data_IF_171813157473
#
_entry.id   IF_171813157473
#
_cell.length_a   1.000
_cell.length_b   1.000
_cell.length_c   1.000
_cell.angle_alpha   90.00
_cell.angle_beta   90.00
_cell.angle_gamma   90.00
#
_symmetry.space_group_name_H-M   'P 1'
#
loop_
_entity.id
_entity.type
_entity.pdbx_description
1 polymer ?
#
# COMPACT_ATOMS: atom_id res chain seq x y z
N UNK A 1 3.72 26.36 -3.53
CA UNK A 1 3.96 25.00 -3.39
C UNK A 1 4.16 24.63 -5.34
N UNK A 2 4.86 23.40 -4.95
CA UNK A 2 4.95 22.78 -5.98
C UNK A 2 3.80 21.83 -6.88
N UNK A 3 4.21 21.40 -8.14
CA UNK A 3 3.42 20.90 -8.60
C UNK A 3 3.09 19.19 -7.95
N UNK A 4 3.57 18.76 -7.41
CA UNK A 4 3.96 17.58 -6.74
C UNK A 4 3.10 17.55 -5.33
N UNK A 5 3.41 19.21 -4.76
CA UNK A 5 2.56 19.85 -3.06
C UNK A 5 1.20 19.56 -3.25
N UNK A 6 0.61 20.28 -4.35
CA UNK A 6 -0.58 20.40 -5.07
C UNK A 6 -1.28 19.39 -5.35
N UNK A 7 -0.91 18.38 -5.86
CA UNK A 7 -1.88 17.25 -6.24
C UNK A 7 -1.55 16.10 -4.53
N UNK A 8 -0.71 16.49 -4.08
CA UNK A 8 -0.97 15.76 -2.78
C UNK A 8 -1.71 16.85 -1.28
N UNK A 9 -1.39 18.20 -1.42
CA UNK A 9 -2.57 18.55 -1.09
C UNK A 9 -4.27 18.08 -1.32
N UNK A 10 -4.29 18.02 -2.40
CA UNK A 10 -6.02 17.80 -3.15
C UNK A 10 -6.22 16.42 -3.01
N UNK A 11 -5.42 15.78 -3.25
CA UNK A 11 -5.76 14.23 -2.59
C UNK A 11 -5.61 13.87 -1.32
N UNK A 12 -5.47 14.47 -0.16
CA UNK A 12 -5.70 14.26 1.07
C UNK A 12 -6.92 15.24 1.94
N UNK A 13 -7.28 16.03 0.43
CA UNK A 13 -8.72 16.77 1.13
C UNK A 13 -9.88 15.95 -0.06
N UNK A 14 -9.76 15.18 -0.78
CA UNK A 14 -10.67 14.46 -1.77
C UNK A 14 -11.35 13.53 -1.32
N UNK A 15 -12.63 12.91 -1.57
CA UNK A 15 -13.42 12.13 -1.38
C UNK A 15 -12.60 9.98 -2.02
N UNK A 16 -12.94 9.20 -1.20
CA UNK A 16 -12.66 7.98 -1.59
C UNK A 16 -12.43 7.80 -2.93
N UNK A 17 -13.38 8.03 -3.87
CA UNK A 17 -13.70 7.88 -5.15
C UNK A 17 -12.91 8.85 -6.14
N UNK A 18 -12.62 10.06 -5.56
CA UNK A 18 -11.16 10.77 -6.41
C UNK A 18 -10.10 10.17 -5.74
N UNK A 19 -9.64 9.83 -5.06
CA UNK A 19 -8.47 9.06 -4.81
C UNK A 19 -7.62 7.67 -5.30
N UNK A 20 -9.15 6.77 -5.98
CA UNK A 20 -8.90 5.79 -6.58
C UNK A 20 -8.53 6.50 -7.87
N UNK A 21 -8.86 7.64 -8.40
CA UNK A 21 -8.85 7.77 -9.83
C UNK A 21 -7.19 8.81 -10.01
N UNK A 22 -6.22 8.46 -8.43
CA UNK A 22 -5.25 9.36 -8.95
C UNK A 22 -3.82 8.72 -8.44
N UNK A 23 -4.07 8.20 -7.20
CA UNK A 23 -2.84 6.86 -6.82
C UNK A 23 -2.71 5.98 -7.47
N UNK A 24 -1.71 6.36 -8.01
CA UNK A 24 -0.43 5.23 -9.27
C UNK A 24 0.74 4.75 -8.55
N UNK A 25 0.62 3.45 -9.09
CA UNK A 25 2.00 2.92 -8.61
C UNK A 25 2.86 2.92 -9.75
N UNK A 26 4.34 3.12 -10.06
CA UNK A 26 5.17 2.73 -10.83
C UNK A 26 6.13 1.84 -10.37
N UNK A 27 5.94 0.58 -10.69
CA UNK A 27 6.92 -0.87 -10.94
C UNK A 27 7.69 -0.20 -11.87
N UNK A 28 9.04 -0.99 -11.28
CA UNK A 28 10.41 -1.13 -12.09
C UNK A 28 11.41 -2.74 -11.65
N UNK A 29 11.50 -3.81 -12.54
CA UNK A 29 12.16 -4.78 -12.36
C UNK A 29 13.68 -4.42 -13.01
N UNK A 30 14.01 -3.92 -11.56
CA UNK A 30 16.08 -3.31 -11.85
C UNK A 30 16.87 -4.75 -11.77
N UNK A 31 16.51 -5.88 -11.26
CA UNK A 31 17.18 -7.32 -11.36
C UNK A 31 16.52 -7.91 -11.06
N UNK A 32 16.05 -9.46 -11.55
CA UNK A 32 15.96 -10.73 -11.72
C UNK A 32 15.04 -11.28 -13.15
N UNK A 33 14.98 -12.10 -13.24
CA UNK A 33 13.65 -13.05 -14.33
C UNK A 33 13.62 -12.29 -15.69
N UNK A 34 13.74 -12.34 -16.47
CA UNK A 34 13.28 -11.82 -17.55
C UNK A 34 11.56 -12.06 -17.60
N UNK A 35 11.03 -13.25 -17.16
CA UNK A 35 9.65 -13.27 -17.30
C UNK A 35 9.08 -12.69 -16.33
N UNK A 36 9.40 -12.29 -14.96
CA UNK A 36 9.30 -11.36 -13.94
C UNK A 36 9.42 -9.97 -14.43
N UNK A 37 10.08 -9.65 -15.58
CA UNK A 37 10.30 -8.19 -15.87
C UNK A 37 9.08 -8.06 -16.92
N UNK A 38 8.54 -9.46 -17.69
CA UNK A 38 7.45 -9.10 -18.93
C UNK A 38 5.92 -8.99 -18.33
N UNK A 39 6.09 -9.62 -16.92
CA UNK A 39 4.94 -10.00 -16.02
C UNK A 39 4.31 -8.57 -15.31
N UNK A 40 5.30 -8.27 -14.53
CA UNK A 40 4.77 -6.30 -13.97
C UNK A 40 5.15 -5.79 -14.64
N UNK A 41 6.08 -5.63 -16.28
CA UNK A 41 6.05 -4.51 -17.08
C UNK A 41 6.85 -3.46 -16.84
N UNK A 42 6.97 -1.83 -16.85
CA UNK A 42 7.20 -0.73 -16.89
C UNK A 42 5.65 0.41 -16.87
N UNK A 43 4.46 -0.04 -16.75
CA UNK A 43 3.45 0.72 -16.89
C UNK A 43 3.20 1.30 -15.54
N UNK A 44 2.46 2.49 -15.33
CA UNK A 44 2.07 3.17 -14.47
C UNK A 44 0.83 2.80 -14.34
N UNK A 45 -0.13 2.21 -13.41
CA UNK A 45 -1.29 1.67 -12.96
C UNK A 45 -2.13 2.51 -11.80
N UNK A 46 -3.38 2.93 -11.88
CA UNK A 46 -3.66 3.88 -11.18
C UNK A 46 -4.30 2.73 -10.18
N UNK A 47 -4.28 2.71 -8.66
CA UNK A 47 -4.36 1.44 -7.62
C UNK A 47 -5.90 1.43 -7.73
N UNK A 48 -6.83 2.23 -7.60
CA UNK A 48 -8.15 2.31 -7.12
C UNK A 48 -8.96 1.85 -8.24
N UNK A 49 -8.36 1.72 -9.41
CA UNK A 49 -9.13 1.27 -10.79
C UNK A 49 -8.82 -0.54 -11.27
N UNK A 50 -7.46 -0.64 -10.57
CA UNK A 50 -7.24 -2.30 -10.16
C UNK A 50 -7.65 -3.18 -8.91
N UNK A 51 -7.67 -2.39 -7.65
CA UNK A 51 -8.12 -3.12 -6.56
C UNK A 51 -9.18 -2.02 -5.65
N UNK A 52 -10.01 -2.83 -4.28
CA UNK A 52 -10.27 -1.90 -3.49
C UNK A 52 -9.01 -1.05 -2.73
N UNK A 53 -9.46 0.00 -2.38
CA UNK A 53 -8.10 0.60 -1.12
C UNK A 53 -8.99 1.48 -0.79
N UNK A 54 -8.45 1.04 0.87
CA UNK A 54 -8.57 1.50 1.78
C UNK A 54 -7.61 2.62 2.16
N UNK A 55 -8.48 3.90 2.52
CA UNK A 55 -7.16 5.50 2.57
C UNK A 55 -7.63 5.99 4.24
N UNK A 56 -6.65 6.02 4.85
CA UNK A 56 -7.02 6.60 6.33
C UNK A 56 -6.06 8.05 6.22
N UNK A 57 -5.82 9.01 6.67
CA UNK A 57 -5.50 10.15 6.87
C UNK A 57 -5.81 10.38 8.47
N UNK A 58 -4.89 10.38 9.15
CA UNK A 58 -4.60 10.52 10.53
C UNK A 58 -4.27 11.77 10.53
N UNK A 59 -4.82 13.01 11.39
CA UNK A 59 -3.95 14.04 11.57
C UNK A 59 -3.36 13.79 12.91
N UNK A 60 -1.94 14.66 13.05
CA UNK A 60 -0.88 14.34 13.99
C UNK A 60 -2.14 15.20 15.72
N UNK A 61 -1.95 14.38 16.49
CA UNK A 61 -2.86 14.88 17.99
C UNK A 61 -2.16 14.01 18.98
N UNK A 62 -1.80 14.59 20.38
CA UNK A 62 -1.03 14.08 21.95
C UNK A 62 0.51 13.23 21.20
N UNK A 63 0.99 14.37 20.57
CA UNK A 63 2.45 14.02 20.13
C UNK A 63 2.71 13.47 18.63
N UNK A 64 1.56 12.45 18.19
CA UNK A 64 1.85 11.65 17.13
C UNK A 64 2.45 12.52 16.12
N UNK A 65 2.81 11.91 15.07
CA UNK A 65 3.43 12.43 13.78
C UNK A 65 1.34 12.17 12.88
N UNK A 66 1.23 13.13 11.83
CA UNK A 66 0.16 13.11 11.09
C UNK A 66 0.51 11.77 9.90
N UNK A 67 -0.37 10.77 9.96
CA UNK A 67 -0.22 10.17 8.74
C UNK A 67 -1.52 9.90 7.68
N UNK A 68 -0.95 9.12 6.58
CA UNK A 68 -1.83 8.68 5.47
C UNK A 68 -1.33 6.98 4.83
N UNK A 69 -2.40 6.46 5.19
CA UNK A 69 -2.18 5.06 4.87
C UNK A 69 -2.97 4.72 3.81
N UNK A 70 -2.65 3.76 2.87
CA UNK A 70 -3.48 3.49 1.88
C UNK A 70 -3.09 1.61 1.47
N UNK A 71 -4.60 1.19 2.57
CA UNK A 71 -4.49 -0.48 2.39
C UNK A 71 -4.87 -1.30 0.79
N UNK A 72 -4.13 -1.62 0.16
CA UNK A 72 -4.43 -2.68 -1.12
C UNK A 72 -5.02 -3.78 -0.84
N UNK A 73 -6.15 -4.14 -0.88
CA UNK A 73 -6.71 -5.16 -1.05
C UNK A 73 -6.25 -5.87 -2.36
N UNK A 74 -4.95 -6.80 -2.34
CA UNK A 74 -4.80 -7.21 -3.49
C UNK A 74 -5.27 -8.85 -3.40
N UNK A 75 -6.36 -9.28 -2.90
CA UNK A 75 -6.93 -10.92 -2.71
C UNK A 75 -7.95 -10.50 -3.20
N UNK A 76 -8.93 -8.92 -3.47
CA UNK A 76 -9.74 -8.96 -4.26
C UNK A 76 -9.97 -8.65 -5.55
N UNK A 77 -8.54 -8.78 -6.34
CA UNK A 77 -8.44 -8.62 -7.65
C UNK A 77 -7.58 -9.92 -8.22
N UNK A 78 -8.38 -10.37 -8.88
CA UNK A 78 -7.95 -11.78 -10.09
C UNK A 78 -6.66 -11.34 -10.71
N UNK A 79 -6.53 -9.88 -11.17
CA UNK A 79 -5.15 -9.66 -12.15
C UNK A 79 -3.83 -9.34 -10.99
N UNK A 80 -4.39 -8.49 -9.52
CA UNK A 80 -3.11 -8.73 -9.07
C UNK A 80 -2.93 -9.98 -7.96
N UNK A 81 -3.41 -10.89 -7.96
CA UNK A 81 -2.98 -12.55 -7.29
C UNK A 81 -2.48 -13.36 -8.64
N UNK A 82 -3.32 -12.94 -9.92
CA UNK A 82 -2.16 -13.60 -10.96
C UNK A 82 -0.98 -13.34 -11.13
N UNK A 83 -0.23 -11.87 -10.86
CA UNK A 83 0.95 -11.59 -10.81
C UNK A 83 1.92 -12.07 -9.39
N UNK A 84 1.14 -11.58 -8.46
CA UNK A 84 1.56 -12.43 -7.35
C UNK A 84 1.94 -13.80 -7.38
N UNK A 85 0.91 -14.52 -7.17
CA UNK A 85 1.57 -16.14 -7.33
C UNK A 85 3.12 -16.40 -8.56
N UNK A 86 2.73 -15.73 -9.58
CA UNK A 86 3.73 -15.93 -10.23
C UNK A 86 5.26 -15.58 -9.95
N UNK A 87 5.10 -14.17 -9.17
CA UNK A 87 6.45 -13.05 -9.16
C UNK A 87 7.10 -14.09 -7.90
N UNK A 88 5.94 -14.80 -6.86
CA UNK A 88 6.62 -15.15 -5.22
C UNK A 88 7.18 -16.15 -5.22
N UNK A 89 7.44 -17.45 -6.44
CA UNK A 89 8.72 -17.75 -6.09
C UNK A 89 9.98 -17.43 -6.45
N UNK A 90 10.17 -16.04 -6.88
CA UNK A 90 11.36 -15.49 -7.59
C UNK A 90 11.37 -14.29 -6.62
N UNK A 91 11.13 -13.82 -5.22
CA UNK A 91 11.33 -12.49 -4.57
C UNK A 91 12.29 -13.05 -4.22
N UNK A 92 12.97 -13.50 -3.14
CA UNK A 92 14.13 -13.83 -2.89
C UNK A 92 15.56 -13.47 -3.73
N UNK A 93 15.21 -13.87 -5.14
CA UNK A 93 16.06 -12.98 -6.24
C UNK A 93 15.96 -11.90 -6.88
N UNK A 94 14.68 -11.33 -6.34
CA UNK A 94 14.08 -10.32 -7.57
C UNK A 94 14.92 -9.04 -6.87
N UNK A 95 14.74 -7.35 -7.52
CA UNK A 95 14.94 -6.45 -6.69
C UNK A 95 14.02 -5.58 -7.66
N UNK A 96 13.45 -4.91 -7.03
CA UNK A 96 11.79 -3.72 -7.83
C UNK A 96 12.05 -2.94 -7.36
N UNK A 97 11.99 -1.83 -7.86
CA UNK A 97 11.39 -0.32 -7.49
C UNK A 97 10.13 -0.02 -7.81
N UNK A 98 9.20 0.52 -6.46
CA UNK A 98 8.17 0.71 -6.36
C UNK A 98 7.79 2.08 -6.25
N UNK A 99 7.51 3.22 -7.16
CA UNK A 99 7.55 4.43 -6.86
C UNK A 99 6.06 4.55 -6.63
N UNK A 100 5.46 5.95 -6.54
CA UNK A 100 4.39 6.33 -5.73
C UNK A 100 4.23 7.34 -6.33
N UNK A 101 3.09 7.89 -7.10
CA UNK A 101 2.89 9.54 -7.36
C UNK A 101 1.44 9.74 -7.44
N UNK A 102 0.77 10.52 -6.81
CA UNK A 102 -0.37 11.22 -7.18
C UNK A 102 -0.63 12.08 -8.39
N UNK A 103 -1.24 11.47 -9.38
CA UNK A 103 -1.83 12.11 -10.44
C UNK A 103 -2.37 13.53 -10.34
N UNK A 104 -1.62 14.30 -11.21
CA UNK A 104 -1.87 15.61 -11.76
C UNK A 104 -3.03 15.39 -13.13
N UNK A 105 -4.15 15.96 -13.18
CA UNK A 105 -5.27 16.38 -13.86
C UNK A 105 -5.23 17.85 -13.81
N UNK A 106 -4.78 18.28 -13.13
CA UNK A 106 -5.36 19.91 -13.81
C UNK A 106 -3.68 20.61 -14.05
N UNK A 107 -3.68 21.71 -14.78
CA UNK A 107 -2.30 22.55 -15.50
C UNK A 107 -1.45 22.66 -14.24
N UNK A 108 -2.00 23.11 -13.34
CA UNK A 108 -0.94 23.79 -11.98
C UNK A 108 -0.19 22.28 -11.23
N UNK A 109 -0.99 21.39 -11.57
CA UNK A 109 -0.35 19.57 -11.00
C UNK A 109 0.39 19.20 -12.07
N UNK A 110 0.62 19.98 -13.19
CA UNK A 110 2.04 18.69 -14.00
C UNK A 110 2.93 19.74 -14.04
N UNK A 111 4.01 19.18 -14.83
CA UNK A 111 4.27 17.76 -13.96
C UNK A 111 3.89 17.37 -12.74
N UNK A 112 3.37 15.97 -13.06
CA UNK A 112 3.56 15.63 -11.40
C UNK A 112 4.47 15.00 -11.13
N UNK A 113 4.74 14.57 -9.60
CA UNK A 113 6.43 14.55 -9.20
C UNK A 113 5.58 13.02 -7.92
N UNK A 114 7.38 12.43 -8.11
CA UNK A 114 6.89 11.07 -7.42
C UNK A 114 6.80 11.30 -6.02
N UNK A 115 5.97 10.84 -5.24
CA UNK A 115 5.47 11.06 -3.46
C UNK A 115 6.34 10.15 -2.93
N UNK A 116 6.92 9.14 -3.02
CA UNK A 116 7.98 8.02 -2.62
C UNK A 116 8.72 7.18 -3.26
N UNK A 117 9.29 6.60 -3.31
CA UNK A 117 10.00 5.68 -3.93
C UNK A 117 10.82 4.72 -3.20
N UNK A 118 10.49 3.11 -2.84
CA UNK A 118 11.09 2.44 -2.39
C UNK A 118 11.81 1.22 -2.92
N UNK A 119 12.99 0.41 -2.92
CA UNK A 119 13.52 -0.51 -3.24
C UNK A 119 12.80 -1.82 -2.84
N UNK A 120 12.91 -3.25 -2.78
CA UNK A 120 12.76 -4.33 -2.86
C UNK A 120 13.84 -4.78 -2.76
N UNK A 121 14.44 -5.68 -2.24
CA UNK A 121 15.59 -6.90 -2.96
C UNK A 121 15.27 -8.19 -1.57
N UNK A 122 15.38 -9.04 -2.53
CA UNK A 122 15.71 -10.17 -1.95
C UNK A 122 14.76 -10.82 -0.95
N UNK A 123 13.39 -10.64 -0.75
CA UNK A 123 12.46 -10.80 -0.04
C UNK A 123 11.72 -12.35 -0.06
N UNK A 124 11.88 -12.76 1.13
CA UNK A 124 11.42 -14.15 1.29
C UNK A 124 10.09 -13.94 2.19
N UNK A 125 8.96 -13.94 1.79
CA UNK A 125 7.84 -14.27 2.50
C UNK A 125 7.14 -15.45 3.03
N UNK A 126 8.27 -16.07 2.62
CA UNK A 126 8.11 -18.14 3.24
C UNK A 126 8.88 -17.86 4.51
N UNK A 127 9.91 -17.25 4.76
CA UNK A 127 10.83 -17.52 5.84
C UNK A 127 10.46 -16.48 6.64
N UNK A 128 10.28 -15.27 6.69
CA UNK A 128 10.44 -14.27 7.31
C UNK A 128 10.22 -14.07 8.54
N UNK A 129 10.48 -13.71 9.51
CA UNK A 129 9.67 -13.50 10.99
C UNK A 129 8.59 -13.01 11.26
N UNK A 130 7.44 -13.09 11.78
CA UNK A 130 6.42 -12.61 12.15
C UNK A 130 6.95 -10.89 12.78
N UNK A 131 5.92 -10.70 12.60
CA UNK A 131 6.22 -8.45 13.12
C UNK A 131 6.24 -8.63 14.50
N UNK A 132 7.00 -8.11 15.41
CA UNK A 132 7.39 -8.71 16.39
C UNK A 132 6.38 -7.65 17.25
N UNK A 133 5.60 -8.21 18.73
CA UNK A 133 4.60 -7.74 19.07
C UNK A 133 4.68 -6.20 19.59
N UNK A 134 3.80 -5.02 19.24
CA UNK A 134 3.51 -4.43 19.62
C UNK A 134 2.85 -4.46 21.43
N UNK A 135 2.78 -3.30 21.79
CA UNK A 135 1.54 -3.33 22.98
C UNK A 135 0.29 -2.79 22.83
N UNK A 136 -0.01 -2.03 21.40
CA UNK A 136 -1.04 -2.06 20.83
C UNK A 136 -1.64 -3.21 20.47
N UNK A 137 -1.11 -4.46 19.88
CA UNK A 137 -1.50 -5.58 19.51
C UNK A 137 -1.60 -6.62 20.44
N UNK A 138 -1.26 -6.48 21.89
CA UNK A 138 -1.50 -6.97 22.90
C UNK A 138 -3.14 -6.89 23.29
N UNK A 139 -3.58 -5.62 23.47
CA UNK A 139 -4.78 -4.95 23.94
C UNK A 139 -6.09 -5.30 23.07
N UNK A 140 -5.94 -5.45 21.92
CA UNK A 140 -6.49 -5.97 21.04
C UNK A 140 -6.86 -7.17 20.77
N UNK A 141 -5.94 -8.19 21.48
CA UNK A 141 -6.18 -9.64 21.15
C UNK A 141 -6.50 -10.41 22.33
N UNK A 142 -6.91 -9.50 23.42
CA UNK A 142 -7.69 -10.01 24.90
C UNK A 142 -9.10 -9.77 24.27
N UNK A 143 -9.10 -11.30 24.78
CA UNK A 143 -10.80 -11.29 24.75
C UNK A 143 -11.66 -10.71 26.14
N UNK A 144 -12.44 -10.60 26.26
CA UNK A 144 -12.86 -10.03 27.59
C UNK A 144 -13.03 -11.82 27.85
N UNK A 145 -12.51 -11.83 29.75
CA UNK A 145 -13.14 -13.24 30.38
C UNK A 145 -15.06 -13.07 30.26
N UNK A 146 -15.05 -14.18 29.70
CA UNK A 146 -16.85 -14.80 29.72
C UNK A 146 -16.83 -14.49 31.13
N UNK A 147 -18.01 -14.21 31.41
CA UNK A 147 -18.49 -14.04 33.17
C UNK A 147 -19.28 -15.01 33.15
N UNK A 148 -18.81 -16.18 33.61
CA UNK A 148 -19.68 -17.54 33.87
C UNK A 148 -19.92 -16.57 35.10
N UNK A 149 -21.68 -16.64 34.62
CA UNK A 149 -22.82 -16.49 36.01
C UNK A 149 -22.93 -17.52 35.99
N UNK A 150 -22.25 -18.54 37.11
CA UNK A 150 -22.77 -19.48 37.62
C UNK A 150 -24.70 -19.24 38.56
N UNK A 151 -25.03 -19.72 37.71
CA UNK A 151 -26.49 -19.82 38.27
C UNK A 151 -27.00 -20.88 38.49
N UNK A 152 -26.66 -20.59 39.95
CA UNK A 152 -27.15 -21.82 41.25
C UNK A 152 -28.57 -21.35 41.01
N UNK A 153 -29.70 -22.01 41.12
CA UNK A 153 -30.94 -23.01 40.94
C UNK A 153 -30.81 -24.16 41.82
#
# INVERSE_FOLDING_TARGET
MTAGQRCAARFCQSSQEEKDQVLKIVPAVADGPWVVKSVVGNKPAILGTKMPVNYIYQKGEDGKAMYFEADLDIVSSSAARGILSMVRSYTNVLTMDLGFVIQGNEKDELPEQMLCGTRLHGLDPLNAPALPFSQENFISNMKPAEHDSDDEN
#
